data_IF_363016691466
#
_entry.id   IF_363016691466
#
_cell.length_a   1.000
_cell.length_b   1.000
_cell.length_c   1.000
_cell.angle_alpha   90.00
_cell.angle_beta   90.00
_cell.angle_gamma   90.00
#
_symmetry.space_group_name_H-M   'P 1'
#
loop_
_entity.id
_entity.type
_entity.pdbx_description
1 polymer ?
#
# COMPACT_ATOMS: atom_id res chain seq x y z
N UNK A 1 6.91 11.21 41.20
CA UNK A 1 6.94 11.40 39.71
C UNK A 1 7.76 11.70 39.15
N UNK A 2 8.99 10.91 38.53
CA UNK A 2 10.35 11.64 37.74
C UNK A 2 9.73 11.99 36.69
N UNK A 3 9.76 13.77 36.64
CA UNK A 3 9.35 14.54 35.80
C UNK A 3 10.95 14.40 34.76
N UNK A 4 11.41 13.40 33.81
CA UNK A 4 12.56 13.37 33.57
C UNK A 4 12.32 14.28 32.31
N UNK A 5 13.37 15.38 32.56
CA UNK A 5 13.65 16.48 31.27
C UNK A 5 14.30 16.00 30.95
N UNK A 6 14.90 15.00 30.31
CA UNK A 6 16.00 14.71 29.26
C UNK A 6 15.66 15.08 28.46
N UNK A 7 16.33 16.00 27.50
CA UNK A 7 16.48 16.72 26.01
C UNK A 7 16.59 15.44 24.93
N UNK A 8 14.98 15.01 25.20
CA UNK A 8 14.81 13.61 23.95
C UNK A 8 15.42 14.10 22.66
N UNK A 9 16.71 13.50 22.31
CA UNK A 9 17.15 13.39 20.82
C UNK A 9 16.30 12.98 20.01
N UNK A 10 16.32 14.21 18.57
CA UNK A 10 14.71 13.70 17.39
C UNK A 10 15.56 12.64 17.39
N UNK A 11 16.35 12.17 16.81
CA UNK A 11 16.97 10.62 16.76
C UNK A 11 16.55 9.58 17.36
N UNK A 12 16.04 9.20 18.92
CA UNK A 12 15.23 8.22 19.64
C UNK A 12 13.93 8.68 19.11
N UNK A 13 13.00 9.76 19.25
CA UNK A 13 11.83 9.69 18.34
C UNK A 13 11.76 9.45 17.19
N UNK A 14 12.68 9.24 16.25
CA UNK A 14 12.41 8.40 14.78
C UNK A 14 12.50 7.04 14.98
N UNK A 15 13.89 6.48 16.02
CA UNK A 15 13.77 4.99 16.13
C UNK A 15 12.99 4.84 16.73
N UNK A 16 12.19 5.12 17.77
CA UNK A 16 11.10 4.41 18.28
C UNK A 16 10.05 4.78 17.52
N UNK A 17 9.75 5.30 16.58
CA UNK A 17 8.54 5.86 15.21
C UNK A 17 8.72 4.62 14.69
N UNK A 18 10.04 4.75 13.99
CA UNK A 18 10.34 3.51 13.04
C UNK A 18 10.10 1.85 13.82
N UNK A 19 10.50 1.76 14.76
CA UNK A 19 10.26 0.46 15.53
C UNK A 19 8.85 -0.11 15.81
N UNK A 20 8.16 1.25 16.17
CA UNK A 20 6.42 0.87 16.80
C UNK A 20 5.79 0.65 15.86
N UNK A 21 6.00 0.77 14.33
CA UNK A 21 5.02 0.68 13.30
C UNK A 21 4.86 -0.46 12.88
N UNK A 22 3.58 -0.87 11.97
CA UNK A 22 3.22 -2.19 11.92
C UNK A 22 4.13 -2.56 10.59
N UNK A 23 4.12 -3.87 10.71
CA UNK A 23 4.15 -4.67 9.61
C UNK A 23 4.10 -4.54 7.78
N UNK A 24 2.62 -3.97 7.45
CA UNK A 24 3.00 -3.16 6.85
C UNK A 24 3.23 -1.93 6.36
N UNK A 25 4.56 -1.70 6.73
CA UNK A 25 5.73 -0.65 6.49
C UNK A 25 6.74 -0.90 6.61
N UNK A 26 7.02 -2.30 6.87
CA UNK A 26 8.46 -2.91 7.17
C UNK A 26 9.32 -2.16 6.03
N UNK A 27 8.78 -2.56 4.54
CA UNK A 27 9.58 -2.01 3.40
C UNK A 27 10.09 -0.29 3.26
N UNK A 28 9.08 0.36 4.33
CA UNK A 28 9.47 1.99 3.96
C UNK A 28 10.70 2.06 5.14
N UNK A 29 10.22 1.09 6.33
CA UNK A 29 11.99 1.22 7.44
C UNK A 29 12.68 1.34 6.55
N UNK A 30 13.19 -0.01 6.16
CA UNK A 30 14.04 -0.58 5.36
C UNK A 30 15.08 0.33 4.77
N UNK A 31 13.69 1.06 3.80
CA UNK A 31 14.03 2.22 2.96
C UNK A 31 14.66 3.40 3.33
N UNK A 32 14.00 4.12 4.74
CA UNK A 32 14.94 4.48 5.44
C UNK A 32 15.94 4.66 6.33
N UNK A 33 16.24 3.36 6.90
CA UNK A 33 16.75 3.14 7.82
C UNK A 33 18.33 2.87 6.41
N UNK A 34 18.17 2.89 5.16
CA UNK A 34 19.14 2.32 4.09
C UNK A 34 19.51 3.72 3.72
N UNK A 35 18.59 4.51 3.47
CA UNK A 35 19.14 5.68 2.72
C UNK A 35 18.85 6.90 3.54
N UNK A 36 19.43 7.43 4.58
CA UNK A 36 19.01 8.01 5.59
C UNK A 36 19.77 8.31 6.78
N UNK A 37 20.66 9.18 6.96
CA UNK A 37 21.59 9.22 8.03
C UNK A 37 20.32 9.80 9.88
N UNK A 38 19.89 8.98 10.17
CA UNK A 38 18.38 9.07 11.48
C UNK A 38 19.28 10.22 12.56
N UNK A 39 20.96 10.62 12.30
CA UNK A 39 20.97 11.76 13.58
C UNK A 39 21.29 13.27 12.96
N UNK A 40 20.85 13.30 11.64
CA UNK A 40 20.76 14.71 10.66
C UNK A 40 18.72 14.32 10.34
N UNK A 41 18.38 13.17 10.70
CA UNK A 41 16.75 13.39 10.16
C UNK A 41 15.50 14.23 10.62
N UNK A 42 15.27 14.69 10.47
CA UNK A 42 14.36 15.95 11.00
C UNK A 42 12.82 14.67 11.01
N UNK A 43 12.40 15.22 12.06
CA UNK A 43 10.42 14.55 12.64
C UNK A 43 9.71 15.03 11.08
N UNK A 44 9.87 15.78 11.32
CA UNK A 44 8.60 16.45 9.90
C UNK A 44 8.97 15.81 8.54
N UNK A 45 10.49 15.50 8.45
CA UNK A 45 10.19 14.60 7.25
C UNK A 45 10.32 12.95 7.36
N UNK A 46 10.30 12.50 8.09
CA UNK A 46 9.87 11.41 8.50
C UNK A 46 8.35 11.47 8.49
N UNK A 47 7.66 11.95 9.08
CA UNK A 47 6.56 12.28 8.94
C UNK A 47 5.72 12.50 7.62
N UNK A 48 5.93 13.06 7.27
CA UNK A 48 6.08 13.57 5.64
C UNK A 48 6.44 12.20 4.76
N UNK A 49 6.88 11.53 4.93
CA UNK A 49 7.64 10.18 4.13
C UNK A 49 6.01 9.17 4.54
N UNK A 50 5.99 9.14 5.61
CA UNK A 50 5.16 8.50 5.78
C UNK A 50 3.90 8.31 5.69
N UNK A 51 3.33 9.93 5.34
CA UNK A 51 1.63 9.67 5.13
C UNK A 51 1.76 9.78 3.69
N UNK A 52 3.07 10.21 2.88
CA UNK A 52 3.13 10.14 1.54
C UNK A 52 2.74 8.61 1.02
N UNK A 53 4.06 7.44 1.92
CA UNK A 53 3.58 5.94 1.70
C UNK A 53 2.33 5.53 1.59
N UNK A 54 1.27 5.98 2.78
CA UNK A 54 0.06 5.60 3.51
C UNK A 54 -0.90 5.78 2.33
N UNK A 55 -1.01 7.37 1.74
CA UNK A 55 -1.68 7.68 1.23
C UNK A 55 -1.64 6.75 -0.49
N UNK A 56 -0.20 6.67 -1.28
CA UNK A 56 0.35 5.73 -2.15
C UNK A 56 0.03 3.76 -2.11
N UNK A 57 -0.44 4.08 -0.70
CA UNK A 57 -1.04 2.19 -0.48
C UNK A 57 -2.20 2.41 -0.47
N UNK A 58 -3.32 3.28 0.28
CA UNK A 58 -4.82 3.67 -0.07
C UNK A 58 -4.83 3.27 -1.72
N UNK A 59 -4.27 4.60 -1.94
CA UNK A 59 -4.69 4.72 -3.57
C UNK A 59 -4.47 3.13 -4.42
N UNK A 60 -3.43 2.65 -4.46
CA UNK A 60 -3.12 1.48 -4.98
C UNK A 60 -3.80 0.07 -4.43
N UNK A 61 -4.46 0.14 -3.34
CA UNK A 61 -5.51 -0.82 -2.38
C UNK A 61 -6.56 -1.79 -3.63
N UNK A 62 -6.11 -2.70 -4.03
CA UNK A 62 -6.98 -3.11 -5.15
C UNK A 62 -8.59 -3.76 -4.62
N UNK A 63 -8.39 -3.68 -3.37
CA UNK A 63 -9.62 -4.26 -2.61
C UNK A 63 -11.09 -2.84 -3.15
N UNK A 64 -10.52 -1.56 -3.36
CA UNK A 64 -11.27 -0.38 -3.72
C UNK A 64 -11.30 -0.43 -5.22
N UNK A 65 -10.34 -1.42 -6.18
CA UNK A 65 -10.30 -0.99 -7.43
C UNK A 65 -11.11 -2.05 -8.23
N UNK A 66 -11.49 -2.94 -7.45
CA UNK A 66 -12.39 -3.81 -8.77
C UNK A 66 -13.43 -3.15 -9.51
N UNK A 67 -13.81 -2.02 -9.19
CA UNK A 67 -14.60 -1.40 -9.68
C UNK A 67 -13.91 -0.69 -11.60
N UNK A 68 -13.93 -1.45 -11.93
CA UNK A 68 -14.21 -1.94 -13.54
C UNK A 68 -12.76 -1.39 -14.13
N UNK A 69 -11.65 -2.28 -14.39
CA UNK A 69 -10.08 -2.35 -15.25
C UNK A 69 -10.60 -3.59 -16.62
N UNK A 70 -11.26 -3.17 -17.82
CA UNK A 70 -11.93 -3.57 -18.55
C UNK A 70 -11.46 -4.88 -18.68
N UNK A 71 -12.97 -5.94 -18.31
CA UNK A 71 -13.23 -6.96 -19.01
C UNK A 71 -13.33 -7.41 -20.33
N UNK A 72 -12.15 -7.62 -21.21
CA UNK A 72 -12.02 -8.04 -22.44
C UNK A 72 -13.17 -9.79 -22.48
N UNK A 73 -14.34 -9.60 -22.46
CA UNK A 73 -14.93 -10.42 -22.56
C UNK A 73 -14.65 -10.93 -23.85
N UNK A 74 -13.92 -12.19 -24.16
CA UNK A 74 -13.89 -12.59 -25.77
C UNK A 74 -14.22 -14.01 -25.09
N UNK A 75 -15.94 -13.94 -25.03
CA UNK A 75 -16.97 -15.00 -25.33
C UNK A 75 -16.86 -15.53 -27.02
N UNK A 76 -15.50 -16.20 -27.22
CA UNK A 76 -15.80 -17.20 -28.13
C UNK A 76 -16.45 -18.43 -27.55
N UNK A 77 -17.54 -18.03 -27.76
CA UNK A 77 -19.08 -19.29 -27.83
C UNK A 77 -18.59 -20.40 -28.18
N UNK A 78 -17.86 -21.31 -27.72
CA UNK A 78 -17.72 -22.93 -28.39
C UNK A 78 -18.76 -23.55 -28.61
N UNK A 79 -19.46 -23.98 -29.83
CA UNK A 79 -20.36 -24.95 -29.91
C UNK A 79 -21.81 -25.60 -29.48
N UNK A 80 -22.54 -24.63 -29.32
CA UNK A 80 -23.52 -25.51 -28.97
C UNK A 80 -24.89 -25.36 -30.68
N UNK A 81 -24.40 -26.62 -31.72
CA UNK A 81 -25.05 -27.59 -32.17
C UNK A 81 -26.79 -27.55 -31.95
N UNK A 82 -27.75 -26.98 -33.06
CA UNK A 82 -29.38 -27.15 -32.90
C UNK A 82 -29.62 -26.40 -33.70
N UNK A 83 -29.37 -26.89 -35.34
CA UNK A 83 -30.85 -26.67 -36.48
C UNK A 83 -31.07 -27.99 -36.87
N UNK A 84 -32.23 -28.13 -36.54
CA UNK A 84 -32.82 -28.78 -37.37
C UNK A 84 -34.67 -28.39 -37.61
N UNK A 85 -34.33 -27.73 -38.74
CA UNK A 85 -35.45 -26.99 -39.17
C UNK A 85 -36.01 -28.02 -40.35
N UNK A 86 -36.98 -29.42 -40.38
CA UNK A 86 -37.91 -29.73 -42.12
C UNK A 86 -38.69 -30.36 -41.34
N UNK A 87 -39.97 -29.56 -41.34
CA UNK A 87 -40.58 -29.83 -42.32
C UNK A 87 -42.27 -30.24 -41.66
N UNK A 88 -43.57 -30.18 -41.16
CA UNK A 88 -44.58 -30.49 -41.02
C UNK A 88 -45.37 -28.81 -41.96
N UNK A 89 -46.12 -29.90 -42.82
CA UNK A 89 -46.92 -30.35 -43.66
C UNK A 89 -47.68 -28.97 -44.14
#
# INVERSE_FOLDING_TARGET
>A
MKCCGEQIKEQLVIEKVLRTLTSKFDHIVVAIEESKDLTSFKLEELQSSLEAHEQRLRERNPEKHNDQALQAQTSRKFDKQGDKSKKNK
#
